data_IF_829901318642
#
_entry.id   IF_829901318642
#
_cell.length_a   1.000
_cell.length_b   1.000
_cell.length_c   1.000
_cell.angle_alpha   90.00
_cell.angle_beta   90.00
_cell.angle_gamma   90.00
#
_symmetry.space_group_name_H-M   'P 1'
#
loop_
_entity.id
_entity.type
_entity.pdbx_description
1 polymer ?
#
# COMPACT_ATOMS: atom_id res chain seq x y z
N UNK A 1 -30.58 -5.77 -1.08
CA UNK A 1 -29.69 -4.74 -1.52
C UNK A 1 -28.82 -4.11 -0.67
N UNK A 2 -27.73 -3.91 -0.91
CA UNK A 2 -26.91 -2.87 -0.05
C UNK A 2 -26.52 -1.68 -0.39
N UNK A 3 -26.44 -0.29 -0.37
CA UNK A 3 -26.65 1.20 -1.10
C UNK A 3 -24.63 0.66 -0.84
N UNK A 4 -24.06 0.90 0.29
CA UNK A 4 -22.58 0.57 -0.08
C UNK A 4 -22.15 -0.33 1.15
N UNK A 5 -20.84 -0.83 0.39
CA UNK A 5 -20.26 -2.00 1.38
C UNK A 5 -18.86 -1.23 1.46
N UNK A 6 -18.30 -1.40 3.05
CA UNK A 6 -17.32 -1.17 3.45
C UNK A 6 -16.22 -2.55 3.55
N UNK A 7 -14.87 -2.43 3.16
CA UNK A 7 -14.32 -3.86 3.31
C UNK A 7 -12.86 -2.89 4.37
N UNK A 8 -12.87 -3.08 5.66
CA UNK A 8 -11.74 -2.87 6.18
C UNK A 8 -10.87 -4.02 5.73
N UNK A 9 -8.94 -3.22 6.16
CA UNK A 9 -8.33 -4.13 6.49
C UNK A 9 -8.21 -4.98 4.49
N UNK A 10 -8.34 -4.09 3.72
CA UNK A 10 -8.56 -4.44 2.46
C UNK A 10 -7.54 -5.29 1.34
N UNK A 11 -6.49 -5.27 2.26
CA UNK A 11 -5.03 -5.71 1.85
C UNK A 11 -4.99 -7.19 2.12
N UNK A 12 -5.75 -7.68 3.24
CA UNK A 12 -6.12 -9.47 3.62
C UNK A 12 -7.03 -10.14 2.43
N UNK A 13 -7.91 -8.55 1.02
CA UNK A 13 -8.55 -9.39 0.35
C UNK A 13 -7.15 -9.90 -0.87
N UNK A 14 -6.58 -11.59 -0.63
CA UNK A 14 -6.02 -11.92 -1.69
C UNK A 14 -6.04 -13.18 -2.00
N UNK A 15 -6.16 -13.45 -3.23
CA UNK A 15 -6.34 -14.51 -4.20
C UNK A 15 -7.61 -14.13 -4.95
N UNK A 16 -8.12 -13.29 -4.66
CA UNK A 16 -9.80 -12.79 -4.98
C UNK A 16 -9.64 -12.75 -6.90
N UNK A 17 -8.42 -12.54 -7.42
CA UNK A 17 -8.17 -12.78 -8.86
C UNK A 17 -8.49 -13.86 -9.60
N UNK A 18 -8.67 -14.15 -10.40
CA UNK A 18 -8.67 -15.93 -11.81
C UNK A 18 -7.79 -16.52 -10.98
N UNK A 19 -8.37 -18.15 -10.85
CA UNK A 19 -9.70 -18.02 -11.26
C UNK A 19 -10.91 -18.07 -9.93
N UNK A 20 -11.88 -17.48 -9.57
CA UNK A 20 -12.91 -16.84 -8.87
C UNK A 20 -13.07 -18.30 -8.19
N UNK A 21 -13.02 -18.67 -6.95
CA UNK A 21 -13.71 -19.70 -6.31
C UNK A 21 -13.75 -19.44 -4.82
N UNK A 22 -14.90 -19.66 -4.33
CA UNK A 22 -15.16 -19.74 -2.89
C UNK A 22 -15.32 -18.17 -2.60
N UNK A 23 -14.77 -17.71 -1.54
CA UNK A 23 -14.96 -16.57 -1.11
C UNK A 23 -14.44 -15.37 -1.96
N UNK A 24 -13.18 -15.98 -2.72
CA UNK A 24 -13.25 -14.92 -4.16
C UNK A 24 -14.23 -14.21 -4.65
N UNK A 25 -15.14 -15.25 -5.25
CA UNK A 25 -16.08 -15.37 -5.82
C UNK A 25 -17.32 -14.82 -5.14
N UNK A 26 -17.83 -14.82 -3.32
CA UNK A 26 -18.24 -14.07 -3.09
C UNK A 26 -18.43 -12.36 -3.00
N UNK A 27 -17.22 -12.15 -2.69
CA UNK A 27 -16.68 -10.55 -3.03
C UNK A 27 -16.64 -10.00 -3.92
N UNK A 28 -16.63 -10.81 -5.21
CA UNK A 28 -17.09 -9.65 -6.89
C UNK A 28 -18.54 -9.96 -6.76
N UNK A 29 -19.43 -11.09 -6.41
CA UNK A 29 -20.60 -10.80 -6.68
C UNK A 29 -21.56 -10.42 -5.59
N UNK A 30 -20.87 -9.39 -4.44
CA UNK A 30 -21.15 -8.56 -3.61
C UNK A 30 -21.19 -7.39 -4.35
N UNK A 31 -19.67 -7.27 -5.22
CA UNK A 31 -19.01 -5.53 -4.99
C UNK A 31 -19.92 -5.22 -6.61
N UNK A 32 -20.37 -6.74 -7.42
CA UNK A 32 -21.32 -6.32 -8.59
C UNK A 32 -22.85 -5.77 -8.20
N UNK A 33 -23.14 -6.72 -6.88
CA UNK A 33 -24.57 -5.93 -6.60
C UNK A 33 -24.96 -4.70 -5.70
N UNK A 34 -23.76 -3.89 -5.48
CA UNK A 34 -23.43 -3.35 -4.53
C UNK A 34 -23.33 -1.87 -5.49
N UNK A 35 -23.56 -0.28 -5.04
CA UNK A 35 -24.20 0.34 -5.85
C UNK A 35 -22.44 1.31 -5.19
N UNK A 36 -22.37 1.01 -4.25
CA UNK A 36 -20.71 1.98 -3.94
C UNK A 36 -19.66 1.08 -3.03
N UNK A 37 -18.98 0.55 -3.34
CA UNK A 37 -17.46 -0.14 -2.55
C UNK A 37 -16.33 0.82 -2.03
N UNK A 38 -16.36 0.88 -0.96
CA UNK A 38 -14.96 1.08 -0.19
C UNK A 38 -14.11 0.34 0.54
N UNK A 39 -12.91 0.27 0.10
CA UNK A 39 -11.52 -0.34 0.35
C UNK A 39 -11.08 0.16 1.14
N UNK A 40 -11.03 -0.10 2.89
CA UNK A 40 -9.90 0.43 3.51
C UNK A 40 -8.59 -0.08 3.53
N UNK A 41 -7.42 0.15 3.78
CA UNK A 41 -6.48 -0.34 3.98
C UNK A 41 -4.92 0.73 4.32
N UNK A 42 -4.06 -0.07 5.42
CA UNK A 42 -2.85 1.11 5.64
C UNK A 42 -2.00 0.85 4.41
N UNK A 43 -2.26 -0.53 3.57
CA UNK A 43 -0.74 -0.97 3.24
C UNK A 43 -1.69 -1.34 1.88
N UNK A 44 -1.79 -0.48 0.68
CA UNK A 44 -2.41 -1.43 -0.75
C UNK A 44 -1.82 -1.98 -1.16
N UNK A 45 -0.27 -2.12 -1.43
CA UNK A 45 0.49 -2.95 -2.30
C UNK A 45 1.49 -4.26 -1.20
N UNK A 46 0.99 -4.20 -0.47
CA UNK A 46 1.68 -5.32 0.97
C UNK A 46 1.89 -6.71 0.15
N UNK A 47 0.20 -6.83 -0.59
CA UNK A 47 0.10 -8.48 -1.14
C UNK A 47 0.91 -8.67 -2.31
N UNK A 48 1.49 -7.72 -2.95
CA UNK A 48 1.94 -7.68 -4.32
C UNK A 48 1.22 -7.00 -5.65
N UNK A 49 1.75 -6.57 -6.72
CA UNK A 49 1.46 -5.68 -7.74
C UNK A 49 0.02 -6.33 -8.36
N UNK A 50 -0.15 -7.68 -8.37
CA UNK A 50 -1.22 -8.46 -8.62
C UNK A 50 -2.65 -8.30 -7.79
N UNK A 51 -2.06 -8.42 -6.67
CA UNK A 51 -3.25 -8.31 -5.55
C UNK A 51 -4.19 -7.21 -4.98
N UNK A 52 -2.40 -6.16 -5.27
CA UNK A 52 -3.64 -4.79 -5.89
C UNK A 52 -4.09 -4.45 -7.14
N UNK A 53 -4.05 -4.85 -8.13
CA UNK A 53 -5.02 -4.72 -9.50
C UNK A 53 -6.04 -5.22 -9.20
N UNK A 54 -5.85 -6.80 -8.47
CA UNK A 54 -7.50 -7.69 -8.21
C UNK A 54 -8.25 -6.60 -7.49
N UNK A 55 -7.97 -5.71 -6.56
CA UNK A 55 -8.42 -4.81 -5.61
C UNK A 55 -8.89 -3.71 -6.78
N UNK A 56 -8.14 -3.23 -7.11
CA UNK A 56 -8.63 -2.37 -8.32
C UNK A 56 -10.03 -2.61 -9.08
N UNK A 57 -9.62 -3.49 -10.01
CA UNK A 57 -10.82 -4.24 -10.52
C UNK A 57 -11.82 -4.39 -9.96
N UNK A 58 -12.08 -4.39 -8.27
CA UNK A 58 -13.56 -4.66 -7.55
C UNK A 58 -13.86 -3.62 -7.46
N UNK A 59 -13.24 -2.24 -7.56
CA UNK A 59 -13.72 -0.92 -7.68
C UNK A 59 -14.21 -0.60 -9.03
N UNK A 60 -13.10 -0.68 -10.15
CA UNK A 60 -13.73 -0.41 -11.27
C UNK A 60 -12.99 -1.26 -12.48
N UNK A 61 -13.87 -2.33 -12.40
CA UNK A 61 -13.26 -3.20 -13.85
C UNK A 61 -13.57 -2.67 -15.16
N UNK A 62 -13.82 -1.84 -15.68
CA UNK A 62 -13.62 -1.28 -17.19
C UNK A 62 -12.49 -0.92 -16.97
N UNK A 63 -11.83 0.05 -16.09
CA UNK A 63 -10.51 0.50 -16.02
C UNK A 63 -9.46 -0.54 -15.62
N UNK A 64 -9.88 -1.30 -15.24
CA UNK A 64 -8.55 -2.70 -14.36
C UNK A 64 -9.17 -3.66 -15.41
N UNK A 65 -8.97 -3.88 -16.72
CA UNK A 65 -9.65 -5.24 -17.31
C UNK A 65 -9.01 -6.03 -17.50
N UNK A 66 -7.13 -5.38 -17.60
CA UNK A 66 -6.45 -6.68 -17.86
C UNK A 66 -5.13 -6.12 -17.21
N UNK A 67 -4.16 -6.85 -16.56
CA UNK A 67 -2.99 -7.34 -15.82
C UNK A 67 -1.90 -6.66 -16.34
N UNK A 68 -1.70 -6.63 -17.89
CA UNK A 68 -0.35 -6.69 -18.62
C UNK A 68 -0.17 -5.06 -19.03
N UNK A 69 -1.35 -4.50 -18.93
CA UNK A 69 -1.83 -3.05 -19.55
C UNK A 69 -1.26 -1.95 -17.77
N UNK A 70 -1.70 -3.08 -16.86
CA UNK A 70 -1.85 -2.04 -15.73
C UNK A 70 -0.40 -1.79 -15.22
N UNK A 71 0.37 -3.10 -15.40
CA UNK A 71 1.74 -3.55 -14.97
C UNK A 71 2.65 -2.15 -15.73
N UNK A 72 2.66 -2.52 -17.35
CA UNK A 72 2.92 -1.10 -17.80
C UNK A 72 2.84 -0.28 -17.53
N UNK A 73 1.44 0.34 -16.68
CA UNK A 73 1.28 1.89 -16.45
C UNK A 73 1.63 1.96 -15.39
N UNK A 74 1.48 1.05 -14.27
CA UNK A 74 2.59 1.24 -13.08
C UNK A 74 4.30 1.85 -12.99
N UNK A 75 4.28 1.17 -13.91
CA UNK A 75 5.66 0.88 -14.60
C UNK A 75 6.02 2.68 -14.78
N UNK A 76 5.29 3.14 -15.96
CA UNK A 76 5.42 4.34 -16.25
C UNK A 76 5.00 5.48 -15.70
N UNK A 77 4.38 4.97 -14.88
CA UNK A 77 3.80 6.07 -13.55
C UNK A 77 4.78 6.24 -12.55
N UNK A 78 5.77 5.06 -11.93
CA UNK A 78 6.59 4.98 -11.54
C UNK A 78 7.93 5.95 -11.63
N UNK A 79 7.82 6.11 -13.24
CA UNK A 79 9.28 7.26 -13.74
C UNK A 79 8.32 8.58 -13.86
N UNK A 80 7.05 8.72 -13.95
CA UNK A 80 6.33 10.20 -14.12
C UNK A 80 6.24 10.82 -12.64
N UNK A 81 6.17 9.84 -11.38
CA UNK A 81 6.19 10.55 -9.64
C UNK A 81 7.58 11.22 -9.43
N UNK A 82 8.37 11.21 -10.52
CA UNK A 82 10.17 11.96 -10.02
C UNK A 82 9.64 13.65 -11.06
N UNK A 83 8.89 13.22 -12.13
CA UNK A 83 8.24 14.40 -12.81
C UNK A 83 7.48 15.43 -12.03
N UNK A 84 6.31 14.48 -11.19
CA UNK A 84 5.55 15.30 -10.31
C UNK A 84 6.43 15.99 -9.32
N UNK A 85 7.49 15.32 -8.44
CA UNK A 85 8.33 15.65 -7.24
C UNK A 85 8.96 17.23 -8.16
N UNK A 86 9.71 17.34 -8.95
CA UNK A 86 10.23 18.50 -9.78
C UNK A 86 9.19 19.55 -9.94
N UNK A 87 8.35 19.15 -10.39
CA UNK A 87 6.67 20.44 -11.08
C UNK A 87 6.92 20.80 -9.40
N UNK A 88 6.20 19.84 -8.73
CA UNK A 88 6.27 20.87 -6.97
C UNK A 88 7.43 21.71 -6.53
N UNK A 89 8.80 21.45 -6.95
CA UNK A 89 9.88 22.28 -6.31
C UNK A 89 9.82 22.96 -7.35
N UNK A 90 9.35 23.52 -8.58
CA UNK A 90 9.01 24.63 -9.43
C UNK A 90 10.71 24.45 -10.49
N UNK A 91 11.04 23.01 -10.92
CA UNK A 91 12.16 22.56 -11.75
C UNK A 91 11.34 22.86 -12.99
N UNK A 92 11.90 23.01 -14.13
CA UNK A 92 11.66 22.52 -15.52
C UNK A 92 11.34 21.09 -15.62
N UNK A 93 10.79 21.17 -16.36
CA UNK A 93 10.69 19.34 -16.78
C UNK A 93 9.94 18.84 -17.96
N UNK A 94 10.27 18.29 -18.46
CA UNK A 94 9.98 17.57 -19.92
C UNK A 94 8.12 16.82 -19.55
N UNK A 95 6.94 17.33 -19.53
CA UNK A 95 5.44 16.65 -19.26
C UNK A 95 5.30 15.63 -20.35
N UNK A 96 4.95 14.39 -19.93
CA UNK A 96 4.33 13.34 -20.40
C UNK A 96 3.40 13.65 -21.68
N UNK A 97 3.38 13.29 -23.20
CA UNK A 97 1.89 13.72 -23.84
C UNK A 97 0.82 13.51 -23.52
N UNK A 98 -0.06 15.01 -23.91
CA UNK A 98 -1.07 14.85 -23.38
C UNK A 98 -1.62 15.72 -22.23
N UNK A 99 -0.63 16.22 -21.49
CA UNK A 99 -0.57 17.07 -20.45
C UNK A 99 -0.26 18.40 -21.15
N UNK A 100 -1.29 19.52 -20.73
CA UNK A 100 -1.28 21.07 -20.89
C UNK A 100 0.16 21.85 -20.55
N UNK A 101 1.05 21.68 -20.87
CA UNK A 101 2.41 22.51 -20.47
C UNK A 101 1.66 24.30 -20.27
N UNK A 102 0.75 24.78 -20.61
CA UNK A 102 0.51 26.21 -20.43
C UNK A 102 -0.71 26.15 -19.38
N UNK A 103 -0.93 24.81 -18.68
CA UNK A 103 -1.96 25.20 -17.21
C UNK A 103 -0.79 25.59 -15.81
N UNK A 104 -1.71 26.02 -15.13
CA UNK A 104 -0.98 26.25 -13.89
C UNK A 104 -0.28 24.69 -13.29
N UNK A 105 0.53 24.03 -12.81
CA UNK A 105 1.39 23.42 -11.97
C UNK A 105 0.50 22.71 -11.64
N UNK A 106 -0.54 22.43 -10.50
CA UNK A 106 -1.82 22.16 -9.95
C UNK A 106 -2.23 21.28 -10.96
N UNK A 107 -2.78 22.18 -12.33
CA UNK A 107 -3.75 21.29 -13.07
C UNK A 107 -2.67 20.18 -13.60
N UNK A 108 -1.38 20.69 -14.20
CA UNK A 108 -0.80 19.72 -15.09
C UNK A 108 -0.50 18.49 -13.98
N UNK A 109 -0.20 18.69 -12.60
CA UNK A 109 0.13 17.12 -11.93
C UNK A 109 -1.34 16.45 -11.82
N UNK A 110 -2.50 17.22 -11.70
CA UNK A 110 -3.61 16.93 -11.54
C UNK A 110 -4.29 15.93 -12.78
N UNK A 111 -3.87 16.61 -14.14
CA UNK A 111 -4.00 15.63 -15.54
C UNK A 111 -2.97 14.52 -15.45
N UNK A 112 -1.80 14.85 -14.35
CA UNK A 112 -0.93 13.45 -14.76
C UNK A 112 -1.14 12.35 -13.60
N UNK A 113 -1.96 12.44 -12.44
CA UNK A 113 -2.53 12.05 -11.78
C UNK A 113 -3.79 10.86 -12.24
N UNK A 114 -4.79 11.89 -13.05
CA UNK A 114 -5.94 11.33 -13.18
C UNK A 114 -5.49 10.17 -14.89
N UNK A 115 -4.18 10.57 -15.52
CA UNK A 115 -3.90 9.87 -16.63
C UNK A 115 -3.36 8.82 -16.55
N UNK A 116 -2.21 9.03 -15.63
CA UNK A 116 -1.41 7.83 -15.34
C UNK A 116 -1.06 7.16 -13.61
N UNK A 117 -1.90 7.84 -13.17
CA UNK A 117 -1.78 7.37 -11.74
C UNK A 117 -3.69 6.71 -11.47
N UNK A 118 -3.78 6.22 -9.96
CA UNK A 118 -5.00 5.47 -9.80
C UNK A 118 -5.76 6.97 -8.88
N UNK A 119 -5.35 7.93 -8.98
CA UNK A 119 -5.82 9.20 -8.15
C UNK A 119 -7.51 9.45 -8.34
N UNK A 120 -8.21 8.73 -8.91
CA UNK A 120 -9.54 9.19 -9.22
C UNK A 120 -10.11 7.74 -9.01
N UNK A 121 -9.65 6.94 -7.85
CA UNK A 121 -10.19 5.66 -7.06
C UNK A 121 -9.56 5.53 -5.82
N UNK A 122 -8.03 5.95 -5.80
CA UNK A 122 -7.36 5.63 -4.71
C UNK A 122 -7.02 6.62 -4.02
N UNK A 123 -7.15 6.91 -2.62
CA UNK A 123 -7.24 8.42 -1.86
C UNK A 123 -6.11 7.98 -0.82
N UNK A 124 -4.73 8.32 -0.74
CA UNK A 124 -3.89 7.87 0.26
C UNK A 124 -3.42 9.09 1.00
N UNK A 125 -3.95 9.36 2.65
CA UNK A 125 -3.58 10.39 2.91
C UNK A 125 -2.02 10.23 4.08
N UNK A 126 -1.27 10.65 3.81
CA UNK A 126 0.23 10.36 4.45
C UNK A 126 0.46 11.80 5.71
N UNK A 127 1.06 11.01 6.80
CA UNK A 127 1.08 11.75 7.82
C UNK A 127 1.52 13.26 7.89
N UNK A 128 2.40 13.66 6.81
CA UNK A 128 3.15 14.88 6.30
C UNK A 128 2.28 15.93 6.01
N UNK A 129 1.27 15.24 5.31
CA UNK A 129 0.06 15.76 4.93
C UNK A 129 -0.98 16.31 5.94
N UNK A 130 -1.16 15.87 7.27
CA UNK A 130 -2.13 16.38 8.18
C UNK A 130 -1.51 17.00 8.92
N UNK A 131 -2.65 18.07 9.22
CA UNK A 131 -1.83 19.33 10.06
C UNK A 131 -2.17 19.18 11.15
N UNK A 132 -1.05 19.20 12.46
CA UNK A 132 -1.52 18.81 13.76
C UNK A 132 -1.18 17.73 13.85
N UNK A 133 -0.59 16.47 13.14
CA UNK A 133 -0.25 15.55 13.39
C UNK A 133 1.17 15.41 14.41
N UNK A 134 0.92 14.60 15.33
CA UNK A 134 1.91 14.17 16.64
C UNK A 134 3.48 14.15 15.42
N UNK A 135 4.49 14.71 16.11
CA UNK A 135 5.62 14.33 16.08
C UNK A 135 6.02 13.00 16.41
N UNK A 136 7.27 12.57 16.11
CA UNK A 136 7.81 11.02 16.70
C UNK A 136 8.94 11.28 16.96
N UNK A 137 9.14 11.36 18.86
CA UNK A 137 10.74 11.56 19.24
C UNK A 137 10.93 10.18 19.51
N UNK A 138 12.44 9.49 18.73
CA UNK A 138 13.13 8.74 18.99
C UNK A 138 14.16 8.87 20.61
N UNK A 139 13.78 7.98 21.27
CA UNK A 139 14.97 8.14 21.92
C UNK A 139 15.51 6.83 22.26
N UNK A 140 16.76 6.39 21.74
CA UNK A 140 17.31 4.96 21.87
C UNK A 140 17.95 5.26 23.51
N UNK A 141 17.42 4.16 24.23
CA UNK A 141 17.99 3.67 25.70
C UNK A 141 18.58 2.62 24.73
N UNK A 142 20.31 2.57 25.31
CA UNK A 142 21.03 1.08 25.05
C UNK A 142 20.80 0.33 26.77
N UNK A 143 20.24 -0.83 26.71
CA UNK A 143 20.43 -1.88 27.78
C UNK A 143 21.46 -2.56 27.81
N UNK A 144 21.96 -3.62 28.80
CA UNK A 144 22.88 -4.37 28.91
C UNK A 144 21.98 -5.33 28.71
N UNK A 145 23.01 -6.03 27.53
CA UNK A 145 22.16 -7.35 27.22
C UNK A 145 21.82 -8.69 28.27
N UNK A 146 20.90 -9.39 28.64
CA UNK A 146 20.94 -9.97 29.61
C UNK A 146 22.25 -11.24 29.46
N UNK A 147 22.49 -12.44 30.92
CA UNK A 147 23.82 -12.62 30.93
C UNK A 147 23.32 -14.09 29.76
N UNK A 148 22.58 -14.20 29.20
CA UNK A 148 22.27 -15.39 28.68
C UNK A 148 22.17 -14.84 26.86
N UNK A 149 22.47 -13.65 26.64
CA UNK A 149 22.51 -13.52 25.32
C UNK A 149 24.00 -12.75 25.32
N UNK A 150 25.15 -13.84 25.79
CA UNK A 150 26.30 -13.34 25.72
C UNK A 150 26.52 -13.48 23.98
N UNK A 151 28.03 -12.99 23.53
CA UNK A 151 28.07 -12.52 21.93
C UNK A 151 28.46 -13.92 21.55
N UNK A 152 28.85 -14.73 21.86
CA UNK A 152 29.23 -16.55 21.52
C UNK A 152 27.17 -16.91 21.46
N UNK A 153 26.54 -16.99 21.79
CA UNK A 153 25.46 -17.59 21.80
C UNK A 153 24.90 -17.95 20.81
N UNK A 154 25.10 -19.33 20.78
CA UNK A 154 24.21 -19.92 19.68
C UNK A 154 22.72 -20.23 19.71
N UNK A 155 22.34 -19.82 20.86
CA UNK A 155 20.83 -19.24 20.95
C UNK A 155 20.46 -18.30 20.42
N UNK A 156 21.05 -16.96 20.22
CA UNK A 156 20.42 -15.68 20.02
C UNK A 156 19.92 -15.99 18.79
N UNK A 157 20.72 -16.68 17.46
CA UNK A 157 19.93 -16.61 16.28
C UNK A 157 18.21 -17.53 16.08
N UNK A 158 18.60 -18.65 16.70
CA UNK A 158 17.31 -19.36 16.49
C UNK A 158 16.14 -18.73 17.04
N UNK A 159 16.34 -18.09 18.52
CA UNK A 159 15.15 -17.08 19.32
C UNK A 159 14.77 -16.26 18.54
N UNK A 160 15.83 -15.58 17.44
CA UNK A 160 15.30 -14.66 16.99
C UNK A 160 14.27 -14.79 15.71
N UNK A 161 14.82 -15.67 15.44
CA UNK A 161 13.93 -16.37 14.15
C UNK A 161 12.27 -17.08 14.02
N UNK A 162 12.75 -17.77 15.10
CA UNK A 162 11.60 -18.72 16.25
C UNK A 162 11.24 -18.71 17.68
N UNK A 163 10.78 -17.29 17.82
CA UNK A 163 10.26 -16.85 18.96
C UNK A 163 9.12 -18.10 19.74
N UNK A 164 8.41 -18.86 18.69
CA UNK A 164 7.57 -19.47 19.10
C UNK A 164 8.03 -20.90 19.53
N UNK A 165 9.19 -21.44 19.31
CA UNK A 165 9.92 -22.40 19.82
C UNK A 165 10.68 -22.43 20.97
N UNK A 166 9.95 -21.32 21.91
CA UNK A 166 10.72 -20.98 23.53
C UNK A 166 9.23 -21.14 24.22
N UNK A 167 9.47 -22.05 25.64
CA UNK A 167 8.38 -21.67 26.74
C UNK A 167 8.54 -20.32 26.94
N UNK A 168 7.53 -19.46 27.15
CA UNK A 168 7.58 -18.54 27.57
C UNK A 168 8.12 -17.85 28.95
N UNK A 169 8.42 -19.00 29.69
CA UNK A 169 9.03 -19.39 31.10
C UNK A 169 10.11 -18.91 30.93
N UNK A 170 10.94 -19.44 29.91
CA UNK A 170 12.36 -19.63 29.53
C UNK A 170 13.15 -18.57 28.56
N UNK A 171 12.00 -17.67 27.85
CA UNK A 171 12.14 -16.49 26.78
C UNK A 171 12.90 -15.56 27.71
N UNK A 172 14.62 -15.37 27.48
CA UNK A 172 14.92 -14.40 27.89
C UNK A 172 14.81 -12.86 27.95
N UNK A 173 13.72 -13.22 26.99
CA UNK A 173 12.67 -11.58 26.34
C UNK A 173 11.62 -11.09 27.54
N UNK A 174 11.23 -12.49 28.32
CA UNK A 174 10.20 -12.43 29.15
C UNK A 174 10.91 -11.69 30.41
N UNK A 175 12.06 -12.13 30.79
CA UNK A 175 12.38 -12.23 31.83
C UNK A 175 13.14 -10.59 32.21
N UNK A 176 12.73 -9.36 31.37
CA UNK A 176 13.65 -8.18 31.24
C UNK A 176 12.72 -7.23 32.07
#
# INVERSE_FOLDING_TARGET
>A
QWDMVVIDEAHHLTGIGQPRTGFGQFIHDLAAQTRGLLLLTATPEQAGLRSHFDRLQLIDPARFSDFDTFQTEHTQFAQWRHVIEQLEQGQPVTLPPGIDATAAIEVQIQQMLDRYGTGRILYRNTRRGIPGFPQRHHQHYSLNAPELYHEDSARLHPELLHPEALCIEQDPRVQW
#
